data_IF_276401704812
#
_entry.id   IF_276401704812
#
_cell.length_a   1.000
_cell.length_b   1.000
_cell.length_c   1.000
_cell.angle_alpha   90.00
_cell.angle_beta   90.00
_cell.angle_gamma   90.00
#
_symmetry.space_group_name_H-M   'P 1'
#
loop_
_entity.id
_entity.type
_entity.pdbx_description
1 polymer ?
#
# COMPACT_ATOMS: atom_id res chain seq x y z
N UNK A 1 -44.87 -23.67 57.56
CA UNK A 1 -43.80 -23.64 56.39
C UNK A 1 -44.42 -23.67 54.73
N UNK A 2 -45.15 -23.08 54.00
CA UNK A 2 -45.51 -23.47 53.02
C UNK A 2 -45.43 -22.81 51.45
N UNK A 3 -44.66 -23.78 50.91
CA UNK A 3 -44.04 -23.61 49.64
C UNK A 3 -44.53 -23.84 48.53
N UNK A 4 -45.89 -23.89 48.36
CA UNK A 4 -46.85 -24.25 47.43
C UNK A 4 -47.40 -23.97 45.85
N UNK A 5 -47.22 -22.57 45.55
CA UNK A 5 -47.55 -22.13 44.50
C UNK A 5 -46.23 -22.17 43.22
N UNK A 6 -45.11 -21.77 44.00
CA UNK A 6 -44.15 -21.01 43.12
C UNK A 6 -43.08 -22.40 42.36
N UNK A 7 -42.86 -23.47 43.29
CA UNK A 7 -42.45 -24.83 42.47
C UNK A 7 -42.78 -25.78 41.89
N UNK A 8 -44.59 -25.17 41.71
CA UNK A 8 -45.68 -26.37 40.80
C UNK A 8 -45.40 -25.49 39.46
N UNK A 9 -45.27 -24.30 39.70
CA UNK A 9 -45.30 -23.08 38.23
C UNK A 9 -43.46 -23.58 37.65
N UNK A 10 -43.03 -23.76 38.35
CA UNK A 10 -41.70 -23.72 37.55
C UNK A 10 -41.44 -25.30 37.49
N UNK A 11 -42.29 -26.47 37.92
CA UNK A 11 -42.03 -27.35 37.30
C UNK A 11 -42.62 -28.00 36.30
N UNK A 12 -44.02 -27.17 36.19
CA UNK A 12 -45.01 -27.18 34.79
C UNK A 12 -43.92 -26.75 33.63
N UNK A 13 -43.40 -25.45 34.40
CA UNK A 13 -42.38 -24.35 32.87
C UNK A 13 -41.46 -25.96 32.33
N UNK A 14 -41.18 -26.27 33.39
CA UNK A 14 -39.86 -27.19 32.93
C UNK A 14 -40.23 -28.47 32.78
N UNK A 15 -41.62 -29.23 32.40
CA UNK A 15 -41.97 -29.78 31.77
C UNK A 15 -41.77 -29.42 30.33
N UNK A 16 -43.19 -28.10 30.20
CA UNK A 16 -43.08 -27.61 29.02
C UNK A 16 -42.00 -27.57 28.16
N UNK A 17 -41.26 -26.88 28.56
CA UNK A 17 -39.75 -26.66 28.12
C UNK A 17 -39.09 -28.22 27.47
N UNK A 18 -39.37 -29.45 28.65
CA UNK A 18 -38.76 -30.81 28.04
C UNK A 18 -39.59 -31.50 27.12
N UNK A 19 -40.66 -31.05 27.03
CA UNK A 19 -41.59 -31.84 26.26
C UNK A 19 -41.45 -30.79 24.49
N UNK A 20 -41.04 -30.40 24.40
CA UNK A 20 -40.63 -29.24 23.43
C UNK A 20 -39.63 -30.38 22.24
N UNK A 21 -40.06 -30.52 21.00
CA UNK A 21 -39.44 -31.05 20.16
C UNK A 21 -37.78 -30.33 19.97
N UNK A 22 -36.75 -31.34 20.24
CA UNK A 22 -35.05 -30.37 20.13
C UNK A 22 -35.30 -29.90 18.85
N UNK A 23 -35.09 -28.75 18.44
CA UNK A 23 -34.84 -27.73 17.50
C UNK A 23 -33.32 -28.48 17.05
N UNK A 24 -33.53 -29.19 16.01
CA UNK A 24 -32.24 -29.41 15.04
C UNK A 24 -32.23 -28.14 14.18
N UNK A 25 -31.17 -27.52 13.85
CA UNK A 25 -30.49 -27.21 12.82
C UNK A 25 -30.71 -27.79 11.27
N UNK A 26 -31.27 -27.11 10.27
CA UNK A 26 -31.21 -27.52 9.04
C UNK A 26 -30.03 -28.25 8.38
N UNK A 27 -30.23 -29.21 7.78
CA UNK A 27 -29.28 -30.28 7.32
C UNK A 27 -28.12 -29.27 6.55
N UNK A 28 -28.36 -27.89 6.21
CA UNK A 28 -27.47 -27.46 5.45
C UNK A 28 -27.00 -25.95 6.55
N UNK A 29 -27.15 -25.91 7.64
CA UNK A 29 -26.78 -24.95 8.25
C UNK A 29 -25.23 -24.79 8.66
N UNK A 30 -24.76 -25.85 9.03
CA UNK A 30 -22.94 -25.81 8.50
C UNK A 30 -22.66 -25.33 7.61
N UNK A 31 -23.27 -26.12 6.13
CA UNK A 31 -22.98 -25.10 4.79
C UNK A 31 -22.77 -23.44 4.37
N UNK A 32 -24.15 -23.48 4.74
CA UNK A 32 -24.54 -21.97 4.84
C UNK A 32 -23.36 -20.73 5.86
N UNK A 33 -22.95 -21.66 6.91
CA UNK A 33 -22.32 -20.77 8.19
C UNK A 33 -20.97 -20.48 7.42
N UNK A 34 -20.41 -21.68 6.47
CA UNK A 34 -19.47 -22.07 6.14
C UNK A 34 -18.77 -20.97 4.84
N UNK A 35 -20.19 -21.22 4.10
CA UNK A 35 -19.94 -20.08 2.87
C UNK A 35 -20.12 -18.85 3.22
N UNK A 36 -20.79 -18.34 4.09
CA UNK A 36 -21.32 -17.07 4.74
C UNK A 36 -19.49 -16.35 5.43
N UNK A 37 -18.70 -17.09 6.00
CA UNK A 37 -17.30 -17.05 6.45
C UNK A 37 -16.57 -16.82 5.40
N UNK A 38 -16.19 -17.77 4.30
CA UNK A 38 -15.92 -17.90 3.20
C UNK A 38 -16.05 -16.53 2.30
N UNK A 39 -17.13 -15.91 1.91
CA UNK A 39 -17.39 -14.67 1.55
C UNK A 39 -16.66 -13.90 2.15
N UNK A 40 -16.98 -13.43 3.69
CA UNK A 40 -16.13 -12.46 4.37
C UNK A 40 -14.95 -12.84 4.21
N UNK A 41 -14.25 -13.55 4.25
CA UNK A 41 -12.88 -14.15 4.12
C UNK A 41 -12.35 -13.57 2.58
N UNK A 42 -12.70 -13.84 1.76
CA UNK A 42 -12.52 -13.50 0.84
C UNK A 42 -12.31 -12.37 0.49
N UNK A 43 -13.51 -11.73 0.59
CA UNK A 43 -13.85 -10.14 1.12
C UNK A 43 -12.90 -9.21 1.86
N UNK A 44 -12.34 -9.53 2.64
CA UNK A 44 -10.86 -9.45 4.18
C UNK A 44 -9.86 -9.69 2.97
N UNK A 45 -9.88 -10.79 1.99
CA UNK A 45 -8.32 -10.91 1.46
C UNK A 45 -8.33 -10.09 0.20
N UNK A 46 -9.79 -9.74 -0.31
CA UNK A 46 -9.59 -8.67 -1.71
C UNK A 46 -9.50 -7.35 -0.99
N UNK A 47 -9.63 -6.96 0.04
CA UNK A 47 -9.30 -5.51 0.73
C UNK A 47 -7.75 -5.38 1.65
N UNK A 48 -7.48 -6.52 1.25
CA UNK A 48 -5.98 -6.81 1.90
C UNK A 48 -4.99 -5.96 1.01
N UNK A 49 -4.86 -4.69 1.37
CA UNK A 49 -3.81 -4.21 1.10
C UNK A 49 -3.06 -3.75 -0.05
N UNK A 50 -4.52 -3.64 -0.98
CA UNK A 50 -4.21 -3.30 -2.26
C UNK A 50 -3.49 -2.00 -2.30
N UNK A 51 -2.39 -2.34 -2.98
CA UNK A 51 -1.06 -0.85 -3.15
C UNK A 51 -1.96 0.04 -3.62
N UNK A 52 -1.57 1.19 -3.05
CA UNK A 52 -2.51 2.45 -3.73
C UNK A 52 -1.65 2.82 -5.16
N UNK A 53 -0.31 2.38 -5.50
CA UNK A 53 0.09 2.62 -6.98
C UNK A 53 0.17 1.21 -7.15
N UNK A 54 -0.08 0.86 -8.15
CA UNK A 54 0.81 -0.57 -8.81
C UNK A 54 2.34 -0.30 -9.00
N UNK A 55 2.83 -1.61 -8.78
CA UNK A 55 4.31 -1.43 -8.97
C UNK A 55 4.98 -1.21 -10.10
N UNK A 56 4.13 -1.09 -11.22
CA UNK A 56 4.56 -0.85 -13.17
C UNK A 56 4.36 0.39 -12.47
N UNK A 57 3.41 1.48 -12.48
CA UNK A 57 3.05 2.94 -11.79
C UNK A 57 4.60 3.58 -11.09
N UNK A 58 5.06 2.59 -10.32
CA UNK A 58 6.32 2.99 -9.65
C UNK A 58 7.40 3.30 -10.24
N UNK A 59 7.84 1.96 -10.92
CA UNK A 59 8.44 1.81 -12.20
C UNK A 59 8.59 3.22 -12.93
N UNK A 60 7.55 3.27 -13.43
CA UNK A 60 7.48 4.55 -14.72
C UNK A 60 7.73 6.02 -13.74
N UNK A 61 7.24 5.93 -12.64
CA UNK A 61 7.74 7.65 -11.72
C UNK A 61 9.23 7.72 -11.53
N UNK A 62 9.81 6.41 -11.34
CA UNK A 62 11.27 6.29 -11.02
C UNK A 62 12.02 6.72 -11.99
N UNK A 63 11.68 5.87 -13.14
CA UNK A 63 11.85 6.26 -14.44
C UNK A 63 11.83 7.59 -15.28
N UNK A 64 10.58 8.37 -15.51
CA UNK A 64 10.70 9.92 -15.13
C UNK A 64 11.44 10.59 -15.02
N UNK A 65 12.25 10.37 -13.27
CA UNK A 65 12.90 10.66 -12.73
C UNK A 65 14.17 10.92 -13.16
N UNK A 66 14.86 9.62 -13.30
CA UNK A 66 15.71 9.04 -14.23
C UNK A 66 16.29 9.76 -14.90
N UNK A 67 15.30 10.16 -15.97
CA UNK A 67 15.08 10.37 -17.38
C UNK A 67 15.44 12.12 -17.33
N UNK A 68 14.36 12.63 -16.42
CA UNK A 68 14.85 14.03 -16.17
C UNK A 68 15.90 14.65 -15.25
N UNK A 69 16.76 13.70 -14.93
CA UNK A 69 18.12 14.10 -13.86
C UNK A 69 19.29 13.82 -15.51
N UNK A 70 19.31 12.97 -16.38
CA UNK A 70 19.81 12.71 -17.11
C UNK A 70 20.27 13.85 -18.06
N UNK A 71 18.77 14.15 -18.60
CA UNK A 71 18.49 15.30 -19.49
C UNK A 71 19.07 16.55 -18.92
N UNK A 72 18.96 17.11 -17.49
CA UNK A 72 19.08 18.05 -17.01
C UNK A 72 20.93 17.83 -16.90
N UNK A 73 21.63 17.04 -16.61
CA UNK A 73 22.67 17.04 -16.20
C UNK A 73 23.62 17.28 -17.72
N UNK A 74 23.12 16.23 -18.86
CA UNK A 74 23.57 16.46 -20.03
C UNK A 74 23.51 18.14 -20.60
N UNK A 75 23.07 18.76 -20.48
CA UNK A 75 22.20 19.88 -21.09
C UNK A 75 22.89 21.28 -19.86
N UNK A 76 23.25 21.35 -18.94
CA UNK A 76 23.97 22.30 -18.02
C UNK A 76 25.45 22.01 -18.17
N UNK A 77 26.60 23.63 -18.33
CA UNK A 77 27.90 23.81 -18.04
C UNK A 77 27.99 24.26 -16.69
N UNK A 78 28.51 22.74 -15.87
CA UNK A 78 28.54 23.29 -14.25
C UNK A 78 29.61 24.39 -14.28
N UNK A 79 29.46 24.97 -13.53
CA UNK A 79 30.82 26.46 -13.08
C UNK A 79 31.68 25.44 -12.50
N UNK A 80 33.33 26.21 -12.47
CA UNK A 80 34.23 25.17 -12.39
C UNK A 80 34.61 25.04 -10.65
N UNK A 81 33.34 26.00 -10.12
CA UNK A 81 33.64 25.87 -8.52
C UNK A 81 32.30 25.04 -8.01
N UNK A 82 32.14 25.00 -8.73
CA UNK A 82 30.53 23.95 -8.10
C UNK A 82 30.94 22.20 -7.61
N UNK A 83 29.76 21.36 -6.80
CA UNK A 83 30.51 20.37 -6.08
C UNK A 83 29.77 19.58 -6.71
N UNK A 84 29.39 19.38 -8.01
CA UNK A 84 29.19 18.53 -9.21
C UNK A 84 29.83 18.21 -10.37
N UNK A 85 30.92 19.86 -10.47
CA UNK A 85 31.70 19.61 -11.72
C UNK A 85 32.83 18.61 -11.25
N UNK A 86 33.00 18.28 -9.97
CA UNK A 86 34.09 17.27 -9.62
C UNK A 86 33.75 15.94 -9.90
N UNK A 87 32.58 15.54 -10.28
CA UNK A 87 32.15 14.17 -10.88
C UNK A 87 32.00 14.02 -12.29
N UNK A 88 32.22 13.40 -13.02
CA UNK A 88 32.54 13.33 -14.11
C UNK A 88 31.77 12.45 -14.91
N UNK A 89 30.05 13.29 -14.80
CA UNK A 89 28.45 12.85 -15.58
C UNK A 89 28.68 12.25 -16.93
N UNK A 90 29.82 12.65 -17.87
CA UNK A 90 29.54 12.01 -18.84
C UNK A 90 30.10 10.44 -19.33
N UNK A 91 30.91 10.30 -18.74
CA UNK A 91 30.77 8.75 -18.73
C UNK A 91 29.71 7.72 -18.75
N UNK A 92 29.02 8.10 -17.65
CA UNK A 92 27.69 7.68 -17.72
C UNK A 92 26.52 7.94 -18.59
N UNK A 93 26.36 9.30 -18.95
CA UNK A 93 25.66 9.81 -19.61
C UNK A 93 25.81 9.74 -21.52
N UNK A 94 27.06 9.90 -21.91
CA UNK A 94 27.43 9.68 -22.92
C UNK A 94 27.15 7.92 -24.03
N UNK A 95 26.97 7.03 -23.09
CA UNK A 95 26.01 5.55 -23.46
C UNK A 95 24.40 6.19 -23.72
N UNK A 96 23.57 7.10 -23.60
CA UNK A 96 22.43 7.86 -23.71
C UNK A 96 22.49 8.83 -24.49
N UNK A 97 22.32 8.66 -25.70
CA UNK A 97 21.85 9.69 -27.31
C UNK A 97 20.68 9.90 -27.53
N UNK A 98 20.25 10.59 -25.93
CA UNK A 98 18.92 11.49 -26.16
C UNK A 98 19.29 12.82 -27.10
N UNK A 99 18.79 13.19 -28.01
CA UNK A 99 19.15 14.21 -28.92
C UNK A 99 18.05 15.15 -29.08
N UNK A 100 17.42 15.74 -28.21
CA UNK A 100 15.86 16.83 -27.49
C UNK A 100 16.86 18.12 -26.97
N UNK A 101 16.88 18.57 -28.02
CA UNK A 101 17.50 19.84 -27.70
C UNK A 101 15.94 20.88 -27.82
N UNK A 102 15.54 20.66 -26.41
CA UNK A 102 14.41 21.80 -26.25
C UNK A 102 14.49 23.19 -25.94
N UNK A 103 16.04 23.32 -26.38
CA UNK A 103 16.41 24.98 -25.70
C UNK A 103 16.48 25.62 -25.30
N UNK A 104 16.28 24.94 -23.67
CA UNK A 104 16.33 25.46 -22.45
C UNK A 104 17.36 25.35 -21.60
N UNK A 105 17.26 26.36 -21.14
CA UNK A 105 19.49 27.00 -20.24
C UNK A 105 18.83 26.90 -18.97
N UNK A 106 19.06 25.75 -18.57
CA UNK A 106 19.07 25.43 -16.79
C UNK A 106 19.79 25.84 -16.10
N UNK A 107 19.40 27.07 -15.06
CA UNK A 107 20.64 27.17 -14.41
C UNK A 107 21.22 26.14 -13.13
N UNK A 108 22.39 26.32 -12.52
CA UNK A 108 22.76 25.70 -11.49
C UNK A 108 22.09 25.25 -10.57
N UNK A 109 21.55 26.27 -9.67
CA UNK A 109 20.65 26.06 -8.79
C UNK A 109 19.12 25.02 -9.17
N UNK A 110 18.81 25.29 -10.37
CA UNK A 110 17.90 24.11 -10.75
C UNK A 110 18.09 22.73 -10.85
N UNK A 111 19.60 22.41 -10.90
CA UNK A 111 20.18 21.10 -10.84
C UNK A 111 20.68 20.22 -9.57
N UNK A 112 20.68 21.45 -8.57
CA UNK A 112 20.82 21.09 -7.35
C UNK A 112 19.69 21.03 -6.55
N UNK A 113 18.99 21.85 -7.01
CA UNK A 113 17.22 21.28 -6.48
C UNK A 113 16.37 20.13 -6.66
N UNK A 114 16.77 19.73 -8.14
CA UNK A 114 16.28 18.72 -9.19
C UNK A 114 17.45 17.63 -8.14
N UNK A 115 18.36 17.50 -7.96
CA UNK A 115 19.22 16.06 -7.47
C UNK A 115 18.75 16.05 -5.99
N UNK A 116 18.71 17.08 -4.91
CA UNK A 116 17.87 17.32 -3.48
C UNK A 116 16.75 16.61 -3.94
N UNK A 117 16.01 17.09 -4.68
CA UNK A 117 14.41 16.59 -4.77
C UNK A 117 14.47 15.01 -5.06
N UNK A 118 15.17 14.30 -5.64
CA UNK A 118 15.64 12.82 -6.33
C UNK A 118 16.17 12.26 -4.70
N UNK A 119 16.74 12.82 -4.08
CA UNK A 119 17.02 12.03 -2.90
C UNK A 119 16.02 12.43 -1.79
N UNK A 120 15.57 12.88 -1.41
CA UNK A 120 14.21 13.15 -0.59
C UNK A 120 13.09 12.49 -1.34
N UNK A 121 12.68 12.47 -2.51
CA UNK A 121 11.77 11.18 -2.62
C UNK A 121 12.12 9.92 -2.89
N UNK A 122 13.60 9.34 -2.64
CA UNK A 122 14.12 8.21 -2.73
C UNK A 122 13.94 7.86 -0.95
N UNK A 123 14.19 8.93 -0.24
CA UNK A 123 14.40 8.88 1.91
C UNK A 123 12.44 8.57 1.56
N UNK A 124 11.96 9.51 1.25
CA UNK A 124 10.37 9.40 1.87
C UNK A 124 9.71 8.15 1.21
N UNK A 125 10.17 7.63 0.29
CA UNK A 125 9.82 6.38 -0.23
C UNK A 125 10.26 5.15 0.64
N UNK A 126 11.51 5.09 1.22
CA UNK A 126 12.09 4.19 1.94
C UNK A 126 11.11 4.29 3.38
N UNK A 127 11.53 5.25 3.93
CA UNK A 127 10.06 5.64 5.00
C UNK A 127 8.94 4.95 5.23
N UNK A 128 8.00 5.39 4.18
CA UNK A 128 6.68 5.06 4.26
C UNK A 128 6.52 3.48 4.02
N UNK A 129 7.37 2.80 3.29
CA UNK A 129 7.39 1.46 3.06
C UNK A 129 7.99 1.00 4.88
N UNK A 130 8.34 1.26 4.74
CA UNK A 130 9.21 0.61 6.08
C UNK A 130 7.92 1.30 7.53
N UNK A 131 7.20 2.31 7.32
CA UNK A 131 6.04 2.42 7.90
C UNK A 131 5.12 1.57 8.39
N UNK A 132 4.85 1.19 6.79
CA UNK A 132 4.15 0.25 6.42
C UNK A 132 3.98 -1.55 6.63
N UNK A 133 5.31 -1.92 6.90
CA UNK A 133 5.50 -2.82 6.58
C UNK A 133 6.10 -3.42 8.27
N UNK A 134 5.70 -2.09 9.29
CA UNK A 134 5.89 -2.79 10.52
C UNK A 134 4.42 -2.34 11.18
N UNK A 135 3.08 -2.31 10.29
CA UNK A 135 2.11 -2.40 10.83
C UNK A 135 0.90 -3.02 10.01
#
# INVERSE_FOLDING_TARGET
MNKEPKDNLDLFTKKMVKELPEEKPSLDFSKNVMDAVYVVEQAKELKRSQPLISKRTWLLFVGVIIAATVYLLKNTTFAENSLLSRIDFGTYTNGLSFDYSLGFTTSNVTIYAFVFLAIMISVQIGYIKNYYARK
#
